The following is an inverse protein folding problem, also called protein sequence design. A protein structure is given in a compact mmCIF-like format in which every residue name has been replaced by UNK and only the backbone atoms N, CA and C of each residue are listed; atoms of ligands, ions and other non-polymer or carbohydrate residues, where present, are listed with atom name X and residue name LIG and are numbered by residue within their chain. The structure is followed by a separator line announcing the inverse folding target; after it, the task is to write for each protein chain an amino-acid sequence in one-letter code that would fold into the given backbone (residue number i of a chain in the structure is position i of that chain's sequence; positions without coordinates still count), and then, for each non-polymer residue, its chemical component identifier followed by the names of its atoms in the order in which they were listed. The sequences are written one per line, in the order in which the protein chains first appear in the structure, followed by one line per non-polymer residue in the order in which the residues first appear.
data_IF_145873569973
#
_entry.id   IF_145873569973
#
_cell.length_a   1.000
_cell.length_b   1.000
_cell.length_c   1.000
_cell.angle_alpha   90.00
_cell.angle_beta   90.00
_cell.angle_gamma   90.00
#
_symmetry.space_group_name_H-M   'P 1'
#
loop_
_entity.id
_entity.type
_entity.pdbx_description
1 polymer ?
#
# COMPACT_ATOMS: atom_id res chain seq x y z
N UNK A 1 3.96 20.34 14.78
CA UNK A 1 2.70 18.86 14.97
C UNK A 1 2.50 18.45 14.37
N UNK A 2 2.80 16.87 14.27
CA UNK A 2 2.33 16.10 13.28
C UNK A 2 0.92 16.07 13.46
N UNK A 3 -0.32 16.26 12.39
CA UNK A 3 -1.79 16.38 11.95
C UNK A 3 -2.31 15.47 11.24
N UNK A 4 -1.32 14.91 10.48
CA UNK A 4 -1.64 13.67 9.62
C UNK A 4 -0.59 12.00 9.30
N UNK A 5 -1.12 11.55 9.47
CA UNK A 5 -0.27 10.09 9.10
C UNK A 5 -1.08 9.34 7.59
N UNK A 6 -0.10 9.07 7.04
CA UNK A 6 -0.22 7.99 5.80
C UNK A 6 0.62 7.41 6.00
N UNK A 7 -0.65 5.90 5.63
CA UNK A 7 0.23 4.53 5.48
C UNK A 7 -0.02 3.98 3.81
N UNK A 8 1.59 3.25 3.94
CA UNK A 8 1.44 2.12 3.06
C UNK A 8 -0.02 0.97 3.58
N UNK A 9 -0.50 0.09 2.85
CA UNK A 9 -1.08 -0.94 2.81
C UNK A 9 -0.41 -1.75 3.34
N UNK A 10 -0.06 -2.71 2.18
CA UNK A 10 0.58 -3.69 1.85
C UNK A 10 1.87 -3.60 2.77
N UNK A 11 1.83 -4.68 3.69
CA UNK A 11 3.48 -4.68 4.28
C UNK A 11 3.04 -3.43 5.85
N UNK A 12 2.59 -2.38 5.46
CA UNK A 12 2.37 -1.64 6.05
C UNK A 12 1.20 -1.87 7.38
N UNK A 13 0.52 -1.90 6.87
CA UNK A 13 -0.92 -2.12 7.70
C UNK A 13 -1.52 -3.53 7.90
N UNK A 14 -1.08 -4.06 7.04
CA UNK A 14 -1.41 -5.63 6.65
C UNK A 14 -0.76 -6.69 6.42
N UNK A 15 -0.75 -8.03 6.86
CA UNK A 15 0.50 -8.75 6.78
C UNK A 15 0.75 -9.54 5.50
N UNK A 16 0.90 -9.18 4.63
CA UNK A 16 1.10 -9.34 2.75
C UNK A 16 1.88 -8.91 2.42
N UNK A 17 3.13 -9.33 1.49
CA UNK A 17 3.64 -9.03 1.05
C UNK A 17 3.29 -7.98 -0.72
N UNK A 18 1.93 -8.27 -1.45
CA UNK A 18 1.30 -7.69 -2.38
C UNK A 18 0.17 -8.20 -2.31
N UNK A 19 -1.03 -7.31 -3.02
CA UNK A 19 -2.14 -7.71 -2.42
C UNK A 19 -2.31 -7.96 -4.18
N UNK A 20 -2.01 -7.60 -5.12
CA UNK A 20 -1.31 -8.46 -6.34
C UNK A 20 -0.45 -9.68 -6.49
N UNK A 21 0.34 -10.00 -5.71
CA UNK A 21 0.61 -10.89 -5.41
C UNK A 21 -0.18 -12.27 -5.37
N UNK A 22 -1.02 -12.12 -4.23
CA UNK A 22 -1.90 -12.70 -3.82
C UNK A 22 -3.01 -13.34 -4.81
N UNK A 23 -3.43 -12.28 -5.71
CA UNK A 23 -4.43 -12.63 -6.92
C UNK A 23 -3.51 -13.80 -7.61
N UNK A 24 -2.32 -13.02 -8.07
CA UNK A 24 -1.53 -14.82 -8.71
C UNK A 24 -0.99 -15.70 -7.90
N UNK A 25 -1.25 -16.08 -7.39
CA UNK A 25 -0.76 -16.74 -6.09
C UNK A 25 -2.20 -18.16 -6.11
N UNK A 26 -3.53 -17.08 -5.92
CA UNK A 26 -4.84 -17.88 -6.32
C UNK A 26 -4.87 -18.47 -7.63
N UNK A 27 -5.03 -18.20 -9.02
CA UNK A 27 -4.72 -17.84 -10.48
C UNK A 27 -4.05 -19.50 -10.69
N UNK A 28 -2.41 -19.38 -10.01
CA UNK A 28 -1.38 -19.97 -10.16
C UNK A 28 -0.57 -19.13 -11.06
N UNK A 29 -0.68 -18.03 -11.37
CA UNK A 29 0.32 -17.19 -12.74
C UNK A 29 1.60 -16.06 -11.98
N UNK A 30 2.13 -16.77 -10.84
CA UNK A 30 2.86 -15.67 -10.26
C UNK A 30 4.28 -16.36 -10.94
N UNK A 31 5.19 -16.22 -9.93
CA UNK A 31 6.75 -16.42 -10.49
C UNK A 31 7.23 -17.92 -10.62
N UNK A 32 6.76 -18.77 -10.43
CA UNK A 32 6.55 -20.14 -10.83
C UNK A 32 5.83 -20.67 -12.24
N UNK A 33 5.37 -19.65 -12.57
CA UNK A 33 4.66 -19.99 -14.35
C UNK A 33 5.32 -19.93 -15.61
N UNK A 34 6.74 -20.27 -15.17
CA UNK A 34 7.23 -20.12 -16.79
C UNK A 34 8.13 -18.46 -16.77
N UNK A 35 7.86 -17.54 -16.09
CA UNK A 35 8.19 -16.38 -16.12
C UNK A 35 7.76 -14.85 -17.07
N UNK A 36 6.30 -15.34 -17.81
CA UNK A 36 5.99 -14.64 -18.05
C UNK A 36 5.31 -13.18 -17.32
N UNK A 37 5.01 -13.17 -16.47
CA UNK A 37 4.65 -12.01 -15.58
C UNK A 37 6.36 -11.42 -14.81
N UNK A 38 7.23 -12.36 -14.53
CA UNK A 38 8.58 -11.97 -14.48
C UNK A 38 9.09 -11.20 -15.47
N UNK A 39 8.93 -11.64 -16.27
CA UNK A 39 9.05 -10.50 -17.60
C UNK A 39 8.52 -9.22 -17.74
N UNK A 40 7.59 -9.08 -17.18
CA UNK A 40 6.28 -8.08 -17.69
C UNK A 40 6.89 -7.12 -16.55
N UNK A 41 6.83 -7.48 -15.42
CA UNK A 41 7.53 -6.93 -14.25
C UNK A 41 8.62 -6.37 -14.08
N UNK A 42 9.52 -6.92 -14.85
CA UNK A 42 10.96 -6.51 -15.13
C UNK A 42 10.84 -5.15 -16.04
N UNK A 43 10.30 -5.33 -17.36
CA UNK A 43 9.43 -4.29 -18.33
C UNK A 43 9.28 -3.45 -17.37
N UNK A 44 8.12 -3.36 -16.85
CA UNK A 44 7.87 -2.45 -16.23
C UNK A 44 8.53 -1.52 -14.74
N UNK A 45 8.81 -2.49 -13.96
CA UNK A 45 10.23 -2.01 -13.13
C UNK A 45 11.50 -1.02 -13.75
N UNK A 46 11.61 -1.21 -14.82
CA UNK A 46 12.42 -0.07 -16.10
C UNK A 46 11.76 0.65 -16.79
N UNK A 47 10.90 0.87 -16.49
CA UNK A 47 9.81 1.56 -17.30
C UNK A 47 9.62 1.74 -18.61
N UNK A 48 9.83 0.64 -19.43
CA UNK A 48 9.46 0.08 -20.47
C UNK A 48 8.01 -0.15 -21.15
N UNK A 49 7.14 -0.23 -19.99
CA UNK A 49 5.85 -0.49 -20.36
C UNK A 49 5.26 0.67 -18.90
N UNK A 50 3.85 0.64 -19.26
CA UNK A 50 3.30 2.00 -17.84
C UNK A 50 2.64 0.78 -17.16
N UNK A 51 1.92 1.21 -15.94
CA UNK A 51 1.71 0.56 -14.90
C UNK A 51 0.49 0.18 -15.24
N UNK A 52 -0.96 0.73 -16.17
CA UNK A 52 -1.92 -0.06 -16.99
C UNK A 52 -1.17 -1.13 -17.75
N UNK A 53 -0.08 -1.02 -18.36
CA UNK A 53 -0.10 -2.12 -19.94
C UNK A 53 0.41 -3.15 -18.55
N UNK A 54 0.74 -3.08 -17.37
CA UNK A 54 0.74 -4.45 -16.78
C UNK A 54 -0.01 -5.46 -16.00
N UNK A 55 -0.66 -4.08 -15.55
CA UNK A 55 -1.98 -4.83 -14.84
C UNK A 55 -2.98 -5.16 -16.34
N UNK A 56 -3.29 -4.47 -17.06
CA UNK A 56 -3.75 -5.11 -18.65
C UNK A 56 -3.40 -6.75 -18.49
N UNK A 57 -1.70 -6.72 -18.69
CA UNK A 57 -1.11 -8.16 -18.58
C UNK A 57 -1.25 -8.78 -17.81
N UNK A 58 -1.21 -8.95 -16.68
CA UNK A 58 -1.93 -9.61 -15.15
C UNK A 58 -3.28 -9.97 -15.74
N UNK A 59 -4.30 -9.19 -15.71
CA UNK A 59 -5.37 -9.20 -15.90
C UNK A 59 -5.95 -10.53 -17.29
N UNK A 60 -4.73 -10.37 -18.34
CA UNK A 60 -4.81 -11.59 -19.23
C UNK A 60 -4.33 -13.13 -18.97
N UNK A 61 -3.07 -13.13 -17.91
CA UNK A 61 -2.77 -14.08 -17.63
C UNK A 61 -3.52 -14.62 -16.23
N UNK A 62 -4.44 -13.90 -15.73
CA UNK A 62 -5.13 -14.76 -14.70
C UNK A 62 -6.69 -15.11 -15.86
N UNK A 63 -7.06 -14.72 -16.82
CA UNK A 63 -8.11 -15.01 -17.47
C UNK A 63 -7.39 -16.10 -18.67
N UNK A 64 -6.65 -16.14 -18.35
CA UNK A 64 -5.69 -18.06 -19.46
C UNK A 64 -6.24 -18.93 -18.02
N UNK A 65 -6.46 -18.80 -16.79
CA UNK A 65 -6.35 -19.76 -16.26
C UNK A 65 -8.08 -19.61 -15.84
N UNK A 66 -9.11 -18.94 -15.59
CA UNK A 66 -10.10 -18.33 -15.10
C UNK A 66 -11.06 -17.50 -16.23
N UNK A 67 -11.48 -17.72 -17.49
CA UNK A 67 -11.73 -16.67 -18.36
C UNK A 67 -12.77 -15.82 -18.42
N UNK A 68 -13.80 -15.89 -17.03
CA UNK A 68 -14.63 -15.19 -16.32
C UNK A 68 -14.08 -15.14 -14.64
N UNK A 69 -13.85 -13.74 -14.41
CA UNK A 69 -13.63 -13.95 -12.74
C UNK A 69 -14.55 -12.78 -12.39
N UNK A 70 -14.81 -13.43 -10.97
CA UNK A 70 -16.08 -12.34 -10.27
C UNK A 70 -15.29 -11.72 -9.16
N UNK A 71 -15.59 -10.55 -8.62
CA UNK A 71 -15.31 -9.43 -7.87
C UNK A 71 -15.06 -10.24 -6.61
N UNK A 72 -15.77 -11.35 -6.42
CA UNK A 72 -15.89 -12.48 -5.48
C UNK A 72 -14.46 -13.62 -5.18
N UNK A 73 -13.94 -13.56 -6.38
CA UNK A 73 -13.13 -14.59 -6.48
C UNK A 73 -11.56 -13.97 -6.28
N UNK A 74 -11.43 -12.43 -6.60
CA UNK A 74 -10.69 -11.59 -6.61
C UNK A 74 -10.68 -11.14 -5.27
N UNK A 75 -11.73 -11.23 -3.87
CA UNK A 75 -12.24 -11.25 -2.40
C UNK A 75 -10.89 -12.34 -1.72
N UNK A 76 -11.74 -13.61 -2.49
CA UNK A 76 -11.46 -14.53 -1.69
C UNK A 76 -10.00 -15.06 -1.87
N UNK A 77 -9.13 -14.22 -3.03
CA UNK A 77 -7.66 -14.00 -3.07
C UNK A 77 -6.95 -13.48 -1.52
N UNK A 78 -7.68 -12.86 -0.96
CA UNK A 78 -7.03 -12.19 0.27
C UNK A 78 -7.65 -12.88 1.69
N UNK A 79 -7.93 -14.16 1.65
CA UNK A 79 -8.54 -15.00 2.68
C UNK A 79 -7.93 -15.35 3.70
N UNK A 80 -7.36 -15.09 5.04
CA UNK A 80 -6.80 -15.50 5.47
C UNK A 80 -5.56 -14.04 6.15
N UNK A 81 -5.71 -13.00 5.25
CA UNK A 81 -4.61 -11.83 5.27
C UNK A 81 -5.10 -11.37 6.62
N UNK A 82 -3.82 -10.92 7.88
CA UNK A 82 -4.14 -10.30 8.87
C UNK A 82 -3.69 -8.90 8.71
N UNK A 83 -4.16 -8.07 10.02
CA UNK A 83 -3.69 -6.98 10.10
C UNK A 83 -2.16 -7.05 10.97
N UNK A 84 -1.11 -6.10 10.48
CA UNK A 84 -0.24 -5.82 11.61
C UNK A 84 0.01 -5.91 13.18
N UNK A 85 0.44 -6.26 13.92
CA UNK A 85 0.52 -6.58 15.25
C UNK A 85 0.23 -4.91 15.24
N UNK A 86 -0.65 -4.19 16.49
CA UNK A 86 -0.33 -3.07 16.89
C UNK A 86 -1.26 -2.06 15.61
N UNK A 87 -1.40 -2.54 15.05
CA UNK A 87 -2.26 -1.82 13.76
C UNK A 87 -3.08 -0.86 13.64
N UNK A 88 -4.55 -1.68 14.24
CA UNK A 88 -5.36 -1.04 15.12
C UNK A 88 -5.40 0.10 16.32
N UNK A 89 -4.66 -0.55 17.36
CA UNK A 89 -4.28 0.34 18.41
C UNK A 89 -3.49 1.69 17.94
N UNK A 90 -2.94 1.34 16.91
CA UNK A 90 -1.72 2.61 16.76
C UNK A 90 -3.01 3.69 16.10
N UNK A 91 -4.10 3.53 14.67
CA UNK A 91 -4.51 3.98 13.99
C UNK A 91 -5.84 4.79 15.03
N UNK A 92 -6.38 3.62 16.14
CA UNK A 92 -7.60 4.45 17.00
C UNK A 92 -6.84 5.35 18.05
N UNK A 93 -5.60 5.10 18.40
CA UNK A 93 -4.99 6.00 19.42
C UNK A 93 -4.46 7.39 18.44
N UNK A 94 -4.09 7.44 17.64
CA UNK A 94 -3.65 8.33 16.21
C UNK A 94 -5.25 9.36 16.39
N UNK A 95 -6.24 8.60 15.63
CA UNK A 95 -7.30 9.25 15.65
C UNK A 95 -8.27 10.25 17.23
N UNK A 96 -8.15 9.33 18.22
CA UNK A 96 -8.40 9.66 19.58
C UNK A 96 -7.47 11.16 19.80
N UNK A 97 -6.19 11.41 19.18
CA UNK A 97 -5.71 12.80 19.24
C UNK A 97 -6.06 13.80 18.51
N UNK A 98 -7.08 13.68 17.27
CA UNK A 98 -7.32 14.16 16.57
C UNK A 98 -6.52 14.52 15.11
N UNK A 99 -5.50 13.41 15.28
CA UNK A 99 -4.76 12.98 13.81
C UNK A 99 -5.42 12.05 12.96
N UNK A 100 -5.67 13.06 11.40
CA UNK A 100 -6.11 12.50 10.51
C UNK A 100 -5.50 11.24 10.20
N UNK A 101 -5.73 10.09 9.45
CA UNK A 101 -5.12 8.58 9.11
C UNK A 101 -5.88 8.64 7.77
N UNK A 102 -4.70 8.35 6.78
CA UNK A 102 -4.98 7.80 5.58
C UNK A 102 -4.19 6.68 5.28
N UNK A 103 -4.23 5.74 4.19
CA UNK A 103 -3.94 4.63 3.44
C UNK A 103 -3.80 5.22 1.75
N UNK A 104 -2.66 5.34 1.72
CA UNK A 104 -2.13 5.57 -0.03
C UNK A 104 -1.34 4.41 -0.31
N UNK A 105 -1.82 3.50 -1.30
CA UNK A 105 -1.32 1.99 -1.34
C UNK A 105 -1.47 2.14 -3.13
N UNK A 106 -0.30 1.39 -3.82
CA UNK A 106 -0.60 1.26 -5.16
C UNK A 106 -1.72 -0.32 -5.26
N UNK A 107 -1.86 -0.96 -4.52
CA UNK A 107 -2.04 -2.23 -4.06
C UNK A 107 -3.37 -2.04 -4.63
N UNK A 108 -4.58 -3.12 -4.13
CA UNK A 108 -5.66 -3.66 -5.27
C UNK A 108 -7.14 -3.15 -4.36
N UNK A 109 -7.74 -2.19 -4.72
CA UNK A 109 -8.75 -0.76 -3.87
C UNK A 109 -10.06 -1.97 -3.04
N UNK A 110 -9.98 -3.31 -3.93
CA UNK A 110 -10.94 -4.11 -2.94
C UNK A 110 -10.31 -4.30 -1.82
N UNK A 111 -9.24 -4.87 -1.79
CA UNK A 111 -8.32 -5.09 -0.36
C UNK A 111 -8.00 -4.08 0.61
N UNK A 112 -7.30 -2.73 -0.20
CA UNK A 112 -7.47 -1.83 0.60
C UNK A 112 -8.44 -1.26 1.31
N UNK A 113 -9.60 -1.40 0.50
CA UNK A 113 -10.80 -0.40 0.96
C UNK A 113 -11.28 -1.39 2.04
N UNK A 114 -11.04 -2.47 1.92
CA UNK A 114 -11.37 -3.48 3.25
C UNK A 114 -10.66 -3.09 4.30
N UNK A 115 -9.14 -3.09 4.65
CA UNK A 115 -8.23 -2.68 5.27
C UNK A 115 -9.01 -1.48 6.03
N UNK A 116 -8.80 -0.36 5.38
CA UNK A 116 -9.47 0.94 5.66
C UNK A 116 -11.05 0.66 5.85
N UNK A 117 -11.42 0.07 5.83
CA UNK A 117 -13.01 0.42 6.19
C UNK A 117 -12.52 -0.62 7.89
N UNK A 118 -11.84 -1.97 7.71
CA UNK A 118 -11.64 -2.30 9.34
C UNK A 118 -11.07 -1.75 9.93
N UNK A 119 -10.50 -0.94 9.79
CA UNK A 119 -9.11 0.28 10.76
C UNK A 119 -10.18 1.62 11.04
N UNK A 120 -10.81 1.69 10.08
CA UNK A 120 -12.23 3.08 9.64
C UNK A 120 -10.97 4.11 9.82
N UNK A 121 -10.27 3.87 8.93
CA UNK A 121 -9.14 5.06 8.53
C UNK A 121 -10.22 6.55 7.62
N UNK A 122 -9.51 7.93 7.73
CA UNK A 122 -10.43 8.87 7.37
C UNK A 122 -10.26 9.17 5.86
N UNK A 123 -9.10 8.50 5.44
CA UNK A 123 -9.31 8.82 3.97
C UNK A 123 -8.47 7.18 3.82
N UNK A 124 -8.81 6.83 2.26
CA UNK A 124 -8.08 5.90 1.26
C UNK A 124 -7.67 6.11 -0.16
N UNK A 125 -6.75 5.70 -0.89
CA UNK A 125 -6.51 5.68 -2.31
C UNK A 125 -5.52 4.54 -2.56
N UNK A 126 -6.47 3.79 -3.62
CA UNK A 126 -5.90 2.73 -3.91
C UNK A 126 -5.68 1.96 -5.93
N UNK A 127 -5.40 1.28 -6.37
CA UNK A 127 -5.78 1.15 -7.56
C UNK A 127 -6.69 0.14 -7.94
N UNK A 128 -7.60 -0.36 -8.90
CA UNK A 128 -8.46 -1.23 -9.04
C UNK A 128 -9.10 -1.55 -10.06
N UNK A 129 -10.24 -2.16 -10.28
CA UNK A 129 -10.89 -3.08 -11.63
C UNK A 129 -11.82 -1.93 -11.61
N UNK A 130 -12.33 -2.09 -12.90
CA UNK A 130 -14.06 -2.08 -13.15
C UNK A 130 -14.40 -3.41 -13.38
N UNK A 131 -15.92 -3.14 -12.93
CA UNK A 131 -16.41 -3.87 -12.96
C UNK A 131 -18.20 -4.21 -13.94
N UNK A 132 -18.59 -5.02 -14.01
CA UNK A 132 -19.90 -5.03 -14.97
C UNK A 132 -21.03 -5.12 -13.92
N UNK A 133 -21.93 -4.59 -14.40
CA UNK A 133 -23.15 -4.81 -13.45
C UNK A 133 -23.92 -5.92 -12.44
N UNK A 134 -23.12 -7.32 -13.05
CA UNK A 134 -23.41 -8.43 -12.37
C UNK A 134 -22.24 -8.72 -11.88
N UNK A 135 -20.48 -7.91 -11.68
CA UNK A 135 -19.82 -8.18 -10.79
C UNK A 135 -18.30 -8.86 -11.57
N UNK A 136 -18.73 -9.18 -13.23
CA UNK A 136 -17.57 -9.65 -14.06
C UNK A 136 -16.53 -8.48 -13.88
N UNK A 137 -14.92 -9.16 -13.45
CA UNK A 137 -14.09 -8.07 -14.21
C UNK A 137 -14.19 -7.76 -15.72
N UNK A 138 -13.79 -6.48 -15.91
CA UNK A 138 -13.93 -6.48 -17.51
C UNK A 138 -12.62 -5.30 -17.55
N UNK A 139 -11.86 -5.19 -16.99
CA UNK A 139 -10.44 -4.24 -16.94
C UNK A 139 -9.65 -3.78 -16.06
N UNK A 140 -8.46 -3.33 -15.61
CA UNK A 140 -8.01 -2.87 -14.73
C UNK A 140 -8.22 -1.03 -14.98
N UNK A 141 -8.51 -0.04 -14.24
CA UNK A 141 -8.94 1.39 -13.97
C UNK A 141 -7.70 2.11 -14.20
N UNK A 142 -7.73 2.99 -14.57
CA UNK A 142 -6.66 3.80 -14.55
C UNK A 142 -5.61 4.33 -13.60
N UNK A 143 -4.72 4.34 -13.75
CA UNK A 143 -3.93 4.66 -12.17
C UNK A 143 -4.22 5.19 -11.56
N UNK A 144 -4.48 5.56 -10.03
CA UNK A 144 -4.82 6.36 -9.37
C UNK A 144 -3.66 6.47 -8.66
N UNK A 145 -3.20 5.63 -8.18
CA UNK A 145 -1.33 5.63 -7.10
C UNK A 145 -0.63 5.13 -7.93
N UNK A 146 -0.03 5.86 -8.26
CA UNK A 146 1.59 5.26 -9.11
C UNK A 146 2.44 4.43 -7.79
N UNK A 147 2.83 3.66 -8.10
CA UNK A 147 3.62 2.99 -7.29
C UNK A 147 5.14 3.62 -7.21
N UNK A 148 5.57 3.94 -8.18
CA UNK A 148 6.97 5.00 -7.79
C UNK A 148 6.84 6.42 -7.44
N UNK A 149 6.18 7.24 -7.21
CA UNK A 149 5.33 8.34 -7.21
C UNK A 149 4.06 8.34 -6.55
N UNK A 150 4.19 8.03 -5.08
CA UNK A 150 2.74 7.77 -4.33
C UNK A 150 2.47 9.44 -3.69
N UNK A 151 3.74 10.22 -3.84
CA UNK A 151 3.77 11.51 -3.18
C UNK A 151 2.93 12.18 -3.74
N UNK A 152 2.29 12.35 -5.37
CA UNK A 152 1.77 13.06 -5.68
C UNK A 152 -0.08 12.66 -5.19
N UNK A 153 -0.31 11.75 -4.89
CA UNK A 153 -1.37 11.19 -3.99
C UNK A 153 -1.16 11.99 -2.70
N UNK A 154 -0.68 11.94 -1.76
CA UNK A 154 0.21 11.95 -0.42
C UNK A 154 -0.32 13.80 -0.82
N UNK A 155 0.17 14.37 -1.36
CA UNK A 155 0.35 16.03 -1.72
C UNK A 155 -1.61 16.68 -1.96
N UNK A 156 -2.00 15.53 -3.03
CA UNK A 156 -3.31 15.50 -2.92
C UNK A 156 -4.40 15.53 -1.85
N UNK A 157 -3.98 14.42 -0.86
CA UNK A 157 -4.76 14.45 0.54
C UNK A 157 -4.62 16.18 1.21
N UNK A 158 -3.45 16.40 1.36
CA UNK A 158 -2.68 17.04 1.90
C UNK A 158 -3.61 18.64 1.52
N UNK A 159 -3.40 18.95 -0.02
CA UNK A 159 -4.22 19.71 -0.41
C UNK A 159 -5.74 19.96 0.38
N UNK A 160 -6.17 18.80 0.27
CA UNK A 160 -7.75 18.46 -0.13
C UNK A 160 -8.20 18.75 1.75
N UNK A 161 -7.40 18.17 2.57
CA UNK A 161 -7.46 18.89 3.71
C UNK A 161 -6.72 19.48 4.91
N UNK A 162 -5.91 20.74 3.84
CA UNK A 162 -5.35 21.91 4.77
C UNK A 162 -4.32 22.02 5.41
N UNK A 163 -3.75 20.44 5.36
CA UNK A 163 -2.49 20.49 5.69
C UNK A 163 -0.98 21.12 5.29
N UNK A 164 -0.37 21.58 5.69
CA UNK A 164 0.93 21.67 5.24
C UNK A 164 1.78 20.47 5.33
N UNK A 165 2.75 20.01 4.90
CA UNK A 165 3.64 19.43 4.29
C UNK A 165 4.75 18.56 5.52
N UNK A 166 4.68 20.08 6.30
CA UNK A 166 5.34 19.68 7.89
C UNK A 166 4.46 19.09 8.63
N UNK A 167 3.26 18.96 8.64
CA UNK A 167 2.18 18.60 9.63
C UNK A 167 1.84 16.60 9.27
N UNK A 168 2.73 16.23 7.78
CA UNK A 168 2.30 14.97 7.70
C UNK A 168 3.89 14.20 7.78
N UNK A 169 3.79 13.15 8.23
CA UNK A 169 4.40 11.66 8.35
C UNK A 169 3.60 10.67 7.62
N UNK A 170 4.57 10.02 6.80
CA UNK A 170 4.23 8.59 6.55
C UNK A 170 5.11 7.65 6.53
N UNK A 171 4.38 6.02 6.73
CA UNK A 171 4.55 5.20 6.98
C UNK A 171 4.81 4.20 5.49
N UNK A 172 5.66 3.34 5.60
CA UNK A 172 5.89 2.36 4.59
C UNK A 172 6.87 1.37 4.64
N UNK A 173 6.96 0.43 3.99
CA UNK A 173 7.70 -0.87 4.17
C UNK A 173 8.81 -1.25 2.87
N UNK A 174 8.70 -0.62 1.74
CA UNK A 174 9.27 -0.40 0.53
C UNK A 174 10.05 0.70 0.28
N UNK A 175 10.92 0.69 -0.93
CA UNK A 175 11.76 1.95 -1.19
C UNK A 175 10.73 2.30 -1.96
N UNK A 176 10.00 2.02 -2.55
CA UNK A 176 9.03 2.81 -3.45
C UNK A 176 8.21 3.72 -2.47
N UNK A 177 7.89 3.11 -1.48
CA UNK A 177 6.86 4.47 -0.21
C UNK A 177 7.78 5.31 0.23
N UNK A 178 9.19 5.41 -0.21
CA UNK A 178 10.06 6.77 0.07
C UNK A 178 9.42 8.04 -0.73
N UNK A 179 8.69 7.61 -1.85
CA UNK A 179 7.96 8.72 -2.74
C UNK A 179 6.91 8.97 -1.79
N UNK A 180 6.30 9.09 -0.79
CA UNK A 180 5.28 9.47 -0.19
C UNK A 180 5.82 10.19 0.72
N UNK A 181 7.48 10.97 0.97
CA UNK A 181 7.72 11.47 1.72
C UNK A 181 7.81 12.99 0.39
N UNK A 182 6.96 14.02 0.45
CA UNK A 182 7.20 14.98 0.24
C UNK A 182 7.57 16.34 0.30
N UNK A 183 8.47 17.36 -0.37
CA UNK A 183 8.71 18.16 0.32
C UNK A 183 8.33 18.90 1.50
N UNK A 184 9.13 18.47 2.71
CA UNK A 184 8.99 18.88 3.93
C UNK A 184 8.21 18.56 5.02
N UNK A 185 7.83 17.08 4.18
CA UNK A 185 7.09 15.97 4.90
C UNK A 185 8.45 14.71 5.80
N UNK A 186 7.85 14.13 6.82
CA UNK A 186 8.40 12.60 7.04
C UNK A 186 7.82 11.76 6.93
N UNK A 187 8.93 10.69 6.84
CA UNK A 187 9.11 9.26 6.52
C UNK A 187 9.74 8.85 7.71
N UNK A 188 9.04 7.46 7.88
CA UNK A 188 9.26 6.09 8.61
C UNK A 188 9.21 5.14 7.73
N UNK A 189 10.26 3.91 7.81
CA UNK A 189 10.55 3.29 7.07
C UNK A 189 10.03 1.96 8.13
N UNK A 190 8.84 0.94 7.90
CA UNK A 190 8.57 0.10 9.04
C UNK A 190 8.63 -0.86 8.28
N UNK A 191 9.48 -2.11 9.20
CA UNK A 191 9.41 -3.58 8.57
C UNK A 191 9.71 -3.72 7.36
N UNK A 192 11.16 -3.49 7.35
CA UNK A 192 11.49 -3.36 5.44
C UNK A 192 11.93 -5.05 5.29
N UNK A 193 11.34 -5.47 4.45
CA UNK A 193 11.19 -7.09 3.83
C UNK A 193 12.23 -7.29 3.63
N UNK A 194 13.01 -5.90 2.46
CA UNK A 194 13.76 -6.43 1.61
C UNK A 194 14.74 -5.71 1.89
N UNK A 195 16.02 -6.54 1.03
CA UNK A 195 17.42 -5.77 1.62
C UNK A 195 17.39 -4.10 0.96
N UNK A 196 16.95 -4.26 -0.48
CA UNK A 196 17.35 -2.94 -1.14
C UNK A 196 15.98 -1.78 -0.39
N UNK A 197 14.62 -2.27 0.27
CA UNK A 197 14.20 -1.34 1.11
C UNK A 197 14.73 -0.71 2.33
N UNK A 198 15.77 -1.37 3.54
CA UNK A 198 16.76 -1.19 4.13
C UNK A 198 17.57 0.14 3.36
N UNK A 199 18.46 -0.30 2.68
CA UNK A 199 19.54 0.25 2.38
C UNK A 199 18.61 1.84 1.48
N UNK A 200 17.87 1.85 0.85
CA UNK A 200 17.06 3.31 0.44
C UNK A 200 16.64 3.74 1.50
N UNK A 201 15.98 3.50 2.92
CA UNK A 201 15.70 4.09 4.00
C UNK A 201 17.00 4.67 4.52
N UNK A 202 18.41 3.88 4.55
CA UNK A 202 19.32 4.46 5.14
C UNK A 202 19.80 5.28 4.25
N UNK A 203 20.68 5.28 3.36
CA UNK A 203 20.06 6.18 2.54
C UNK A 203 20.07 7.37 2.38
N UNK A 204 18.56 7.83 2.89
CA UNK A 204 17.25 8.75 2.91
C UNK A 204 17.51 9.25 4.31
N UNK A 205 18.12 8.56 5.52
CA UNK A 205 18.31 8.87 6.44
C UNK A 205 17.03 9.23 7.83
N UNK A 206 15.96 8.08 7.18
CA UNK A 206 14.81 8.14 7.82
C UNK A 206 14.78 6.95 8.80
N UNK A 207 14.04 7.71 9.77
CA UNK A 207 13.81 6.33 11.11
C UNK A 207 13.13 4.97 10.77
N UNK A 208 14.26 3.86 10.79
CA UNK A 208 14.00 2.68 10.19
C UNK A 208 13.13 1.85 11.51
N UNK A 209 12.42 0.91 11.80
CA UNK A 209 11.65 0.41 12.84
C UNK A 209 11.67 -1.09 12.18
N UNK A 210 12.37 -1.95 12.55
CA UNK A 210 12.78 -3.22 11.71
C UNK A 210 11.85 -4.38 12.39
N UNK A 211 10.94 -4.17 13.72
CA UNK A 211 10.29 -4.90 14.07
C UNK A 211 8.99 -4.97 13.87
N UNK A 212 8.14 -6.08 13.81
CA UNK A 212 6.67 -6.19 13.09
C UNK A 212 5.93 -5.73 13.88
N UNK A 213 6.07 -5.03 14.56
CA UNK A 213 5.13 -4.57 15.50
C UNK A 213 4.66 -2.81 15.54
N UNK A 214 3.73 -2.59 14.68
CA UNK A 214 3.06 -1.26 14.77
C UNK A 214 3.28 0.11 15.50
N UNK A 215 2.99 -0.54 16.71
CA UNK A 215 2.98 0.68 17.60
C UNK A 215 4.87 1.41 18.07
N UNK A 216 5.53 0.44 18.00
CA UNK A 216 7.59 1.16 17.76
C UNK A 216 7.63 2.14 16.74
N UNK A 217 6.47 2.65 15.74
CA UNK A 217 6.46 4.30 14.94
C UNK A 217 5.94 5.64 16.30
N UNK A 218 5.21 5.00 17.07
CA UNK A 218 4.83 5.80 18.18
C UNK A 218 5.51 7.08 19.12
N UNK A 219 6.96 6.52 19.39
CA UNK A 219 7.77 7.41 19.84
C UNK A 219 8.68 8.62 18.47
N UNK A 220 8.42 8.06 17.43
CA UNK A 220 9.16 8.63 16.35
C UNK A 220 7.91 9.64 16.06
N UNK A 221 6.58 9.81 15.92
CA UNK A 221 5.40 10.76 15.87
C UNK A 221 5.26 11.41 17.11
N UNK A 222 5.60 10.63 18.45
CA UNK A 222 5.44 11.43 19.60
C UNK A 222 6.63 11.45 20.25
N UNK A 223 7.35 11.95 20.19
CA UNK A 223 8.95 12.23 21.00
C UNK A 223 8.59 12.01 22.26
N UNK A 224 9.01 11.05 23.37
CA UNK A 224 9.13 10.74 24.13
C UNK A 224 8.04 10.54 25.28
N UNK A 225 7.07 9.64 24.01
CA UNK A 225 5.65 8.58 24.49
C UNK A 225 5.73 7.11 24.07
N UNK A 226 5.06 6.30 24.23
CA UNK A 226 5.21 5.24 24.14
C UNK A 226 4.06 4.62 23.86
N UNK A 227 3.22 3.87 23.30
CA UNK A 227 2.07 3.32 23.28
C UNK A 227 2.25 2.06 23.63
N UNK A 228 1.63 1.90 24.78
CA UNK A 228 1.61 0.43 25.47
C UNK A 228 -0.05 0.04 24.86
N UNK A 229 0.26 -1.87 24.52
CA UNK A 229 -0.43 -2.39 24.43
C UNK A 229 -1.75 -2.55 25.44
#
# INVERSE_FOLDING_TARGET
MIRAVVFDCDGGLSDNGSSWQLIHEYFGTGENDGGEHQEKLEMFLDGKISEEEFVAHDIQLWRGVSPEIHRDDIMRCYSGVGLIEGAREVVESLQARGVFVAIVSSGVDMFVGAIANMLKVDDWAANGFEWDENGWLVKGLPTRVLSHDKGLMVGKLARINGFDSSEIISVGDSSSDLSMMIEGSQFVGFNPRRARAKVAFEEAGVPIIAEKDLRLIWPVIFPGENLSG
#
